data_IF_215007215145
#
_entry.id   IF_215007215145
#
_cell.length_a   1.000
_cell.length_b   1.000
_cell.length_c   1.000
_cell.angle_alpha   90.00
_cell.angle_beta   90.00
_cell.angle_gamma   90.00
#
_symmetry.space_group_name_H-M   'P 1'
#
loop_
_entity.id
_entity.type
_entity.pdbx_description
1 polymer ?
#
# COMPACT_ATOMS: atom_id res chain seq x y z
N UNK A 1 19.50 -13.22 11.08
CA UNK A 1 18.43 -12.46 11.64
C UNK A 1 17.24 -12.68 11.13
N UNK A 2 16.34 -13.00 10.70
CA UNK A 2 14.81 -12.76 10.09
C UNK A 2 14.18 -11.86 11.16
N UNK A 3 13.70 -10.54 10.79
CA UNK A 3 12.90 -9.54 11.19
C UNK A 3 11.63 -10.23 11.02
N UNK A 4 10.74 -10.39 11.99
CA UNK A 4 9.61 -10.21 11.86
C UNK A 4 8.76 -9.26 11.38
N UNK A 5 8.39 -8.59 10.11
CA UNK A 5 7.67 -7.36 10.04
C UNK A 5 6.36 -7.55 9.38
N UNK A 6 6.03 -9.04 10.36
CA UNK A 6 4.59 -9.40 9.62
C UNK A 6 3.11 -8.50 10.74
N UNK A 7 3.39 -7.83 11.58
CA UNK A 7 2.32 -7.58 12.41
C UNK A 7 2.11 -5.89 12.30
N UNK A 8 2.89 -5.28 11.62
CA UNK A 8 2.80 -3.48 11.75
C UNK A 8 2.17 -3.27 10.16
N UNK A 9 2.66 -3.85 8.94
CA UNK A 9 2.34 -4.00 7.75
C UNK A 9 0.69 -3.17 7.41
N UNK A 10 -0.10 -4.19 7.90
CA UNK A 10 -1.41 -3.93 7.61
C UNK A 10 -2.22 -2.59 8.14
N UNK A 11 -1.58 -2.39 9.74
CA UNK A 11 -2.26 -1.44 10.53
C UNK A 11 -1.89 0.46 9.68
N UNK A 12 -0.54 0.09 9.54
CA UNK A 12 -0.29 1.58 8.55
C UNK A 12 -0.78 1.57 7.12
N UNK A 13 -0.54 0.48 6.84
CA UNK A 13 -1.11 0.46 5.19
C UNK A 13 -2.97 1.07 5.24
N UNK A 14 -3.39 0.34 6.17
CA UNK A 14 -5.20 0.69 6.38
C UNK A 14 -5.09 2.58 6.65
N UNK A 15 -4.27 3.04 7.98
CA UNK A 15 -4.00 4.17 7.74
C UNK A 15 -3.99 5.10 7.08
N UNK A 16 -3.29 4.69 5.98
CA UNK A 16 -2.94 5.39 4.79
C UNK A 16 -3.95 5.22 3.59
N UNK A 17 -4.58 4.22 3.24
CA UNK A 17 -5.87 4.11 3.11
C UNK A 17 -7.01 4.84 3.06
N UNK A 18 -7.21 4.92 4.53
CA UNK A 18 -8.62 5.44 4.94
C UNK A 18 -8.24 6.83 4.94
N UNK A 19 -6.74 8.08 4.77
CA UNK A 19 -6.57 8.92 4.30
C UNK A 19 -6.72 9.72 3.15
N UNK A 20 -6.61 8.38 2.26
CA UNK A 20 -7.23 8.30 0.83
C UNK A 20 -5.42 8.94 0.09
N UNK A 21 -4.31 8.81 0.46
CA UNK A 21 -2.72 8.66 0.61
C UNK A 21 -2.26 8.11 -0.73
N UNK A 22 -1.80 8.15 -2.00
CA UNK A 22 -0.89 7.67 -2.87
C UNK A 22 0.24 6.56 -1.91
N UNK A 23 0.37 5.76 -2.12
CA UNK A 23 1.67 4.78 -1.33
C UNK A 23 2.93 4.58 -2.24
N UNK A 24 4.14 4.88 -1.84
CA UNK A 24 5.20 4.72 -2.21
C UNK A 24 5.60 3.18 -1.33
N UNK A 25 5.68 2.19 -1.76
CA UNK A 25 6.11 1.15 -1.39
C UNK A 25 7.60 0.57 -1.28
N UNK A 26 8.41 0.23 -0.19
CA UNK A 26 9.96 0.13 -0.49
C UNK A 26 10.04 -1.31 -0.16
N UNK A 27 9.60 -2.28 -0.51
CA UNK A 27 10.04 -3.95 -0.48
C UNK A 27 9.89 -4.52 -1.55
N UNK A 28 10.35 -5.85 -1.57
CA UNK A 28 10.50 -6.88 -2.50
C UNK A 28 9.35 -7.13 -3.01
N UNK A 29 9.70 -7.72 -4.08
CA UNK A 29 7.93 -7.92 -5.24
C UNK A 29 7.26 -9.18 -4.45
N UNK A 30 7.43 -10.13 -4.25
CA UNK A 30 6.74 -11.25 -3.17
C UNK A 30 6.71 -10.87 -1.66
N UNK A 31 6.88 -9.55 -1.18
CA UNK A 31 6.16 -9.09 -0.05
C UNK A 31 4.73 -9.29 0.20
N UNK A 32 4.24 -9.02 0.84
CA UNK A 32 2.32 -8.67 1.44
C UNK A 32 2.57 -7.07 0.60
N UNK A 33 3.32 -6.69 1.15
CA UNK A 33 2.84 -4.82 0.91
C UNK A 33 3.02 -4.35 -0.25
N UNK A 34 4.06 -5.38 -1.24
CA UNK A 34 4.07 -5.31 -2.86
C UNK A 34 2.10 -5.67 -3.63
N UNK A 35 2.04 -6.97 -3.00
CA UNK A 35 1.08 -7.22 -3.20
C UNK A 35 -0.37 -6.87 -3.05
N UNK A 36 -0.34 -5.86 -2.00
CA UNK A 36 -1.45 -5.15 -1.60
C UNK A 36 -1.45 -4.22 -2.21
N UNK A 37 -0.32 -3.30 -2.46
CA UNK A 37 0.01 -2.21 -3.51
C UNK A 37 -0.84 -2.40 -4.77
N UNK A 38 0.09 -3.54 -5.39
CA UNK A 38 -1.04 -3.85 -6.70
C UNK A 38 -2.21 -4.07 -6.51
N UNK A 39 -2.78 -5.45 -5.85
CA UNK A 39 -3.89 -5.44 -5.44
C UNK A 39 -4.91 -4.43 -5.65
N UNK A 40 -4.78 -2.91 -5.03
CA UNK A 40 -5.68 -2.20 -4.51
C UNK A 40 -5.39 -1.05 -5.66
N UNK A 41 -4.78 -1.01 -6.34
CA UNK A 41 -3.83 0.36 -6.96
C UNK A 41 -3.71 1.24 -6.69
N UNK A 42 -3.56 1.23 -5.50
CA UNK A 42 -2.93 2.68 -4.09
C UNK A 42 -1.62 2.87 -4.50
N UNK A 43 -0.76 2.96 -5.60
CA UNK A 43 0.58 3.42 -5.80
C UNK A 43 1.40 2.74 -6.19
N UNK A 44 2.26 2.55 -5.96
CA UNK A 44 3.72 1.80 -6.47
C UNK A 44 4.87 1.37 -5.37
N UNK A 45 5.08 0.20 -5.82
CA UNK A 45 5.88 -0.61 -5.22
C UNK A 45 7.58 -0.69 -5.93
N UNK A 46 8.53 -0.29 -4.94
CA UNK A 46 9.99 -0.32 -5.45
C UNK A 46 10.75 -1.10 -4.88
N UNK A 47 10.79 -2.62 -5.60
CA UNK A 47 11.89 -3.56 -4.66
C UNK A 47 13.51 -3.17 -4.55
N UNK A 48 14.22 -2.23 -6.08
CA UNK A 48 15.63 -2.39 -5.75
C UNK A 48 15.33 -0.85 -6.44
N UNK A 49 14.74 0.57 -6.51
CA UNK A 49 14.99 1.79 -7.15
C UNK A 49 16.04 2.54 -6.87
N UNK A 50 16.57 3.00 -8.02
CA UNK A 50 17.49 4.07 -8.18
C UNK A 50 16.17 5.37 -7.69
N UNK A 51 17.34 5.70 -6.93
CA UNK A 51 16.94 7.85 -6.42
C UNK A 51 15.85 8.09 -7.56
N UNK A 52 16.29 8.28 -8.69
CA UNK A 52 15.96 9.12 -9.67
C UNK A 52 14.07 8.24 -9.93
N UNK A 53 13.83 7.05 -9.90
CA UNK A 53 12.69 6.32 -9.69
C UNK A 53 11.64 7.02 -8.80
N UNK A 54 12.26 7.32 -7.44
CA UNK A 54 11.29 7.47 -6.51
C UNK A 54 11.04 9.21 -6.46
N UNK A 55 12.12 9.96 -6.90
CA UNK A 55 11.54 11.63 -7.43
C UNK A 55 10.60 11.32 -8.42
N UNK A 56 10.97 10.97 -9.42
CA UNK A 56 9.97 10.76 -10.54
C UNK A 56 8.55 10.64 -10.03
N UNK A 57 8.32 9.48 -9.44
CA UNK A 57 7.11 9.47 -8.36
C UNK A 57 6.44 10.31 -7.67
N UNK A 58 7.42 10.62 -6.76
CA UNK A 58 7.05 11.83 -6.24
C UNK A 58 6.26 13.07 -6.63
N UNK A 59 7.19 13.35 -7.85
CA UNK A 59 7.26 14.51 -8.79
C UNK A 59 5.62 14.39 -9.52
N UNK A 60 5.29 12.77 -9.70
CA UNK A 60 3.99 12.72 -10.40
C UNK A 60 2.88 12.66 -9.56
N UNK A 61 3.16 12.47 -8.46
CA UNK A 61 2.00 12.71 -7.21
C UNK A 61 1.52 14.41 -7.45
N UNK A 62 3.01 15.50 -7.37
CA UNK A 62 2.36 16.57 -7.71
C UNK A 62 1.14 17.23 -8.73
N UNK A 63 0.89 16.11 -9.84
CA UNK A 63 0.11 16.34 -10.60
C UNK A 63 -1.48 16.01 -9.96
N UNK A 64 -2.61 16.53 -9.82
CA UNK A 64 -3.66 16.76 -9.79
C UNK A 64 -4.57 15.20 -9.95
N UNK A 65 -4.40 15.02 -11.56
CA UNK A 65 -4.99 14.08 -12.12
C UNK A 65 -4.54 12.40 -11.52
N UNK A 66 -2.85 12.45 -11.30
CA UNK A 66 -2.44 11.70 -10.91
C UNK A 66 -2.88 11.02 -9.27
N UNK A 67 -2.52 12.26 -8.48
CA UNK A 67 -2.73 11.85 -7.30
C UNK A 67 -3.85 11.71 -6.84
N UNK A 68 -5.26 12.41 -7.43
CA UNK A 68 -6.39 12.67 -7.56
C UNK A 68 -6.99 10.82 -7.06
N UNK A 69 -5.99 10.12 -8.43
CA UNK A 69 -6.53 8.67 -9.17
C UNK A 69 -6.57 7.94 -7.67
N UNK A 70 -5.19 7.90 -7.50
CA UNK A 70 -4.22 7.21 -6.23
C UNK A 70 -5.11 6.79 -5.17
N UNK A 71 -5.31 8.55 -4.60
CA UNK A 71 -6.49 9.48 -3.52
C UNK A 71 -7.94 8.43 -3.67
N UNK A 72 -8.39 8.65 -4.84
CA UNK A 72 -9.70 7.83 -4.73
C UNK A 72 -9.37 6.00 -4.64
N UNK A 73 -8.36 5.94 -5.40
CA UNK A 73 -8.31 4.37 -5.11
C UNK A 73 -7.72 4.01 -3.46
N UNK A 74 -7.33 5.01 -3.16
CA UNK A 74 -7.01 4.47 -1.67
C UNK A 74 -8.46 4.45 -0.90
N UNK A 75 -8.74 5.65 -1.13
CA UNK A 75 -10.62 5.18 -0.53
C UNK A 75 -11.34 4.23 -0.73
N UNK A 76 -11.61 3.86 -2.24
CA UNK A 76 -12.05 3.03 -2.32
C UNK A 76 -11.62 1.38 -1.83
N UNK A 77 -10.30 0.94 -1.68
CA UNK A 77 -9.66 0.43 -0.84
C UNK A 77 -9.71 0.27 0.74
N UNK A 78 -10.07 1.49 1.47
CA UNK A 78 -10.27 1.25 2.74
C UNK A 78 -11.61 0.92 3.10
N UNK A 79 -12.67 0.88 2.26
CA UNK A 79 -13.91 0.37 2.48
C UNK A 79 -13.89 -0.75 2.41
N UNK A 80 -12.70 -2.07 1.83
CA UNK A 80 -12.57 -3.46 1.81
C UNK A 80 -12.02 -3.42 3.54
N UNK A 81 -11.73 -2.38 3.97
CA UNK A 81 -11.23 -2.68 5.47
C UNK A 81 -11.72 -2.07 7.06
N UNK A 82 -12.84 -1.67 6.44
CA UNK A 82 -13.61 -1.19 7.33
C UNK A 82 -13.45 -2.28 8.72
N UNK A 83 -14.06 -1.62 10.13
CA UNK A 83 -13.96 -2.72 11.23
C UNK A 83 -14.57 -3.90 11.15
N UNK A 84 -15.68 -3.66 10.22
CA UNK A 84 -16.48 -5.42 10.06
C UNK A 84 -15.81 -6.04 9.17
N UNK A 85 -14.40 -5.78 8.16
CA UNK A 85 -14.05 -6.51 7.01
C UNK A 85 -12.65 -6.59 7.98
N UNK A 86 -12.02 -5.80 8.90
CA UNK A 86 -10.40 -6.58 9.66
C UNK A 86 -10.27 -8.28 9.95
N UNK A 87 -11.28 -8.44 10.08
CA UNK A 87 -11.46 -9.98 11.08
C UNK A 87 -11.18 -10.92 9.92
N UNK A 88 -11.40 -10.43 8.41
CA UNK A 88 -10.94 -11.73 7.43
C UNK A 88 -9.56 -11.32 6.94
N UNK A 89 -8.44 -10.78 7.41
CA UNK A 89 -7.98 -10.12 6.71
C UNK A 89 -6.77 -10.98 7.71
N UNK A 90 -6.77 -11.26 9.30
CA UNK A 90 -5.96 -10.98 9.88
C UNK A 90 -5.90 -13.37 9.90
N UNK A 91 -7.56 -13.38 9.49
CA UNK A 91 -7.80 -15.02 9.08
C UNK A 91 -6.97 -15.48 7.37
N UNK A 92 -6.36 -14.69 6.74
CA UNK A 92 -5.98 -15.44 5.39
C UNK A 92 -4.68 -14.77 5.98
N UNK A 93 -4.13 -14.34 6.65
CA UNK A 93 -2.52 -14.07 6.88
C UNK A 93 -2.40 -15.16 7.87
N UNK A 94 -2.68 -15.72 8.61
CA UNK A 94 -2.28 -16.80 9.41
C UNK A 94 -3.03 -17.97 9.07
N UNK A 95 -3.65 -18.63 7.83
CA UNK A 95 -3.40 -19.64 7.28
C UNK A 95 -2.49 -19.88 5.76
N UNK A 96 -1.38 -19.37 5.67
CA UNK A 96 -0.52 -19.67 5.19
C UNK A 96 0.65 -20.59 5.53
#
# INVERSE_FOLDING_TARGET
SSLKEGNSIPSKFFNYLAVGAPILGLAPESSDLANLIAKYDVGRNFSNPQVEELIDFIELMTEDSHRMYYSDQSLKAAKDFTKENAQLLIRNLNCN
#
